data_IF_485432492337
#
_entry.id   IF_485432492337
#
_cell.length_a   1.000
_cell.length_b   1.000
_cell.length_c   1.000
_cell.angle_alpha   90.00
_cell.angle_beta   90.00
_cell.angle_gamma   90.00
#
_symmetry.space_group_name_H-M   'P 1'
#
loop_
_entity.id
_entity.type
_entity.pdbx_description
1 polymer ?
#
# COMPACT_ATOMS: atom_id res chain seq x y z
N UNK A 1 -44.38 -14.84 20.92
CA UNK A 1 -43.25 -14.23 21.70
C UNK A 1 -42.24 -15.19 21.35
N UNK A 2 -41.08 -14.87 20.84
CA UNK A 2 -40.05 -15.04 20.18
C UNK A 2 -38.74 -14.08 20.36
N UNK A 3 -37.83 -14.44 21.45
CA UNK A 3 -37.19 -13.51 22.00
C UNK A 3 -36.05 -13.94 20.92
N UNK A 4 -35.31 -12.47 19.93
CA UNK A 4 -34.18 -12.74 19.11
C UNK A 4 -33.38 -12.62 20.28
N UNK A 5 -32.65 -13.23 20.65
CA UNK A 5 -30.71 -13.23 21.52
C UNK A 5 -29.97 -12.16 21.05
N UNK A 6 -29.32 -11.36 20.82
CA UNK A 6 -28.30 -10.26 20.44
C UNK A 6 -27.02 -11.35 20.84
N UNK A 7 -26.28 -11.46 20.42
CA UNK A 7 -24.72 -12.10 20.47
C UNK A 7 -23.89 -11.05 20.40
N UNK A 8 -23.56 -10.60 21.65
CA UNK A 8 -22.61 -9.40 21.93
C UNK A 8 -21.30 -10.40 22.12
N UNK A 9 -20.21 -10.60 21.05
CA UNK A 9 -18.98 -11.39 21.14
C UNK A 9 -18.11 -9.96 21.25
N UNK A 10 -18.03 -10.00 22.63
CA UNK A 10 -16.29 -8.65 23.28
C UNK A 10 -15.52 -9.04 23.18
N UNK A 11 -14.34 -8.33 22.67
CA UNK A 11 -13.03 -8.60 23.03
C UNK A 11 -12.23 -9.76 22.64
N UNK A 12 -11.53 -9.89 21.72
CA UNK A 12 -10.11 -10.56 21.62
C UNK A 12 -9.01 -9.89 21.35
N UNK A 13 -8.07 -9.69 22.14
CA UNK A 13 -7.21 -9.35 21.79
C UNK A 13 -5.83 -9.29 21.62
N UNK A 14 -4.49 -9.31 20.74
CA UNK A 14 -3.07 -9.57 20.59
C UNK A 14 -3.23 -10.98 19.95
N UNK A 15 -2.55 -10.75 18.93
CA UNK A 15 -1.41 -11.16 17.92
C UNK A 15 -1.60 -10.16 17.09
N UNK A 16 -0.66 -9.30 17.25
CA UNK A 16 -0.03 -8.39 16.15
C UNK A 16 1.28 -9.44 16.29
N UNK A 17 1.25 -10.51 15.52
CA UNK A 17 2.78 -11.72 15.80
C UNK A 17 3.69 -10.79 14.46
N UNK A 18 4.26 -9.77 15.32
CA UNK A 18 5.63 -9.86 14.58
C UNK A 18 6.51 -10.72 14.20
N UNK A 19 5.65 -11.24 13.18
CA UNK A 19 6.72 -12.52 12.44
C UNK A 19 8.01 -11.38 11.61
N UNK A 20 8.58 -11.27 12.20
CA UNK A 20 9.80 -11.23 11.78
C UNK A 20 10.39 -12.13 10.51
N UNK A 21 9.75 -12.72 9.90
CA UNK A 21 10.05 -13.44 8.96
C UNK A 21 10.74 -12.58 7.38
N UNK A 22 12.28 -12.15 7.68
CA UNK A 22 12.78 -12.37 6.48
C UNK A 22 12.42 -13.87 5.42
N UNK A 23 13.16 -13.27 4.80
CA UNK A 23 13.09 -14.59 3.51
C UNK A 23 12.19 -14.17 2.60
N UNK A 24 11.71 -14.00 1.58
CA UNK A 24 12.43 -13.86 0.12
C UNK A 24 13.29 -13.28 -0.11
N UNK A 25 13.98 -12.96 -0.84
CA UNK A 25 14.86 -12.18 -1.65
C UNK A 25 14.41 -13.34 -2.94
N UNK A 26 13.27 -13.09 -3.75
CA UNK A 26 13.38 -13.40 -5.14
C UNK A 26 13.79 -12.35 -5.90
N UNK A 27 15.35 -12.88 -6.84
CA UNK A 27 15.97 -11.97 -7.67
C UNK A 27 15.09 -12.41 -8.78
N UNK A 28 13.65 -11.78 -9.49
CA UNK A 28 13.08 -11.77 -10.24
C UNK A 28 14.40 -11.18 -11.17
N UNK A 29 15.31 -12.17 -12.25
CA UNK A 29 15.98 -11.83 -13.16
C UNK A 29 15.16 -11.19 -14.18
N UNK A 30 14.80 -9.85 -14.19
CA UNK A 30 14.39 -8.96 -15.74
C UNK A 30 14.67 -7.75 -14.74
N UNK A 31 16.09 -7.18 -15.32
CA UNK A 31 16.80 -6.20 -15.41
C UNK A 31 16.16 -5.08 -16.05
N UNK A 32 14.88 -4.64 -15.71
CA UNK A 32 13.94 -3.48 -15.98
C UNK A 32 14.87 -2.36 -14.98
N UNK A 33 15.48 -1.66 -15.67
CA UNK A 33 15.95 -0.45 -14.86
C UNK A 33 15.27 -0.20 -13.74
N UNK A 34 15.07 -0.83 -12.33
CA UNK A 34 14.46 -0.57 -11.52
C UNK A 34 14.72 0.66 -10.66
N UNK A 35 14.14 1.80 -11.42
CA UNK A 35 13.48 3.30 -10.82
C UNK A 35 13.47 3.54 -9.66
N UNK A 36 13.74 4.09 -8.81
CA UNK A 36 13.38 5.17 -7.47
C UNK A 36 12.08 5.36 -8.00
N UNK A 37 11.40 4.70 -6.46
CA UNK A 37 9.91 5.13 -6.46
C UNK A 37 9.85 6.56 -7.06
N UNK A 38 8.68 6.85 -7.49
CA UNK A 38 8.43 8.20 -8.36
C UNK A 38 7.94 9.40 -6.82
N UNK A 39 7.06 8.63 -5.70
CA UNK A 39 7.06 9.66 -4.73
C UNK A 39 8.28 10.49 -3.61
N UNK A 40 7.96 11.95 -3.67
CA UNK A 40 8.44 12.50 -3.01
C UNK A 40 8.58 11.96 -1.92
N UNK A 41 10.25 11.80 -1.30
CA UNK A 41 10.74 11.35 -0.07
C UNK A 41 10.50 9.50 -0.33
N UNK A 42 10.37 9.06 -1.00
CA UNK A 42 10.78 7.79 -0.76
C UNK A 42 11.80 7.55 -1.54
N UNK A 43 12.61 6.32 -0.94
CA UNK A 43 13.84 5.67 -1.23
C UNK A 43 14.08 4.68 -1.81
N UNK A 44 12.93 3.43 -1.48
CA UNK A 44 12.54 2.40 -2.42
C UNK A 44 12.22 2.02 -3.56
N UNK A 45 12.94 0.97 -4.12
CA UNK A 45 13.12 1.15 -5.27
C UNK A 45 11.72 0.51 -5.87
N UNK A 46 11.04 1.24 -7.14
CA UNK A 46 9.91 1.08 -7.72
C UNK A 46 9.81 -0.86 -8.10
N UNK A 47 8.85 -1.20 -7.74
CA UNK A 47 8.57 -2.58 -7.97
C UNK A 47 7.28 -2.35 -9.80
N UNK A 48 8.01 -3.87 -10.10
CA UNK A 48 7.51 -3.72 -11.20
C UNK A 48 5.80 -4.02 -11.32
N UNK A 49 4.78 -3.51 -11.77
CA UNK A 49 3.17 -3.81 -11.03
C UNK A 49 2.38 -3.48 -12.79
N UNK A 50 1.50 -4.19 -12.97
CA UNK A 50 0.73 -3.84 -13.91
C UNK A 50 -0.28 -3.10 -14.02
N UNK A 51 -0.99 -2.28 -12.55
CA UNK A 51 -1.53 -1.26 -12.38
C UNK A 51 -0.63 0.22 -12.57
N UNK A 52 0.51 0.19 -12.55
CA UNK A 52 1.26 1.38 -11.94
C UNK A 52 2.51 1.29 -12.50
N UNK A 53 2.59 0.88 -13.64
CA UNK A 53 3.77 0.93 -14.98
C UNK A 53 5.61 0.36 -14.23
N UNK A 54 5.46 0.07 -12.86
CA UNK A 54 6.90 -0.08 -11.94
C UNK A 54 7.02 0.90 -11.57
N UNK A 55 6.42 2.32 -11.41
CA UNK A 55 6.86 3.32 -10.94
C UNK A 55 6.75 3.57 -9.40
N UNK A 56 6.01 2.69 -8.95
CA UNK A 56 5.64 2.97 -7.46
C UNK A 56 6.28 1.83 -6.45
N UNK A 57 6.82 1.80 -5.33
CA UNK A 57 7.21 0.54 -4.31
C UNK A 57 6.23 -0.21 -4.01
N UNK A 58 4.85 0.94 -3.77
CA UNK A 58 3.68 -0.08 -3.04
C UNK A 58 2.21 1.17 -3.28
N UNK A 59 1.31 0.29 -3.03
CA UNK A 59 -0.03 0.64 -3.52
C UNK A 59 -0.46 2.26 -2.46
N UNK A 60 0.16 2.04 -1.65
CA UNK A 60 -0.11 3.60 -0.23
C UNK A 60 0.76 4.37 -1.06
N UNK A 61 2.43 4.39 -1.41
CA UNK A 61 2.52 5.48 -2.36
C UNK A 61 2.17 5.75 -3.86
N UNK A 62 1.19 5.12 -4.51
CA UNK A 62 0.28 5.41 -5.48
C UNK A 62 -0.64 6.26 -5.02
N UNK A 63 -1.01 5.77 -4.15
CA UNK A 63 -2.39 6.49 -3.77
C UNK A 63 -2.13 7.77 -2.88
N UNK A 64 -1.31 7.94 -2.40
CA UNK A 64 -0.62 9.64 -1.82
C UNK A 64 -0.40 10.56 -3.02
N UNK A 65 0.21 9.90 -4.15
CA UNK A 65 0.59 10.52 -5.44
C UNK A 65 -0.71 10.64 -6.02
N UNK A 66 -2.02 10.24 -5.93
CA UNK A 66 -2.90 10.41 -6.73
C UNK A 66 -3.99 11.57 -6.27
N UNK A 67 -4.42 11.38 -4.82
CA UNK A 67 -4.68 12.77 -3.88
C UNK A 67 -3.80 13.75 -3.94
N UNK A 68 -2.56 13.59 -4.10
CA UNK A 68 -1.34 15.10 -4.06
C UNK A 68 -1.79 15.85 -5.95
N UNK A 69 -2.11 15.07 -7.06
CA UNK A 69 -2.24 14.92 -7.84
C UNK A 69 -3.60 16.09 -8.00
N UNK A 70 -4.69 15.04 -7.18
CA UNK A 70 -6.01 15.70 -7.56
C UNK A 70 -6.49 17.02 -6.47
N UNK A 71 -5.46 17.36 -5.42
CA UNK A 71 -5.61 18.21 -4.73
C UNK A 71 -4.94 19.57 -5.31
N UNK A 72 -3.46 19.44 -6.28
CA UNK A 72 -3.46 20.52 -6.99
C UNK A 72 -4.00 20.62 -8.22
N UNK A 73 -4.87 19.91 -8.88
CA UNK A 73 -6.09 20.03 -10.11
C UNK A 73 -7.12 20.83 -9.26
N UNK A 74 -7.84 20.68 -8.10
CA UNK A 74 -9.18 21.36 -6.82
C UNK A 74 -8.55 22.78 -7.00
N UNK A 75 -7.46 23.08 -6.43
CA UNK A 75 -6.14 24.49 -6.37
C UNK A 75 -6.50 24.73 -7.62
N UNK A 76 -6.29 24.59 -8.72
CA UNK A 76 -6.11 25.73 -10.45
C UNK A 76 -7.14 25.75 -10.56
N UNK A 77 -8.59 25.08 -10.14
CA UNK A 77 -10.28 24.85 -10.61
C UNK A 77 -10.92 24.90 -9.70
N UNK A 78 -10.99 25.81 -8.56
CA UNK A 78 -11.57 26.65 -8.08
C UNK A 78 -11.89 27.97 -8.35
#
# INVERSE_FOLDING_TARGET
MASVEYSADTNKPDAHSSSSSSLSNVPDTTTSLRTKCKRVGCENPSIDHPEWDGEYCSSQCLSIVCKEAFEQWVKKHQ
#
